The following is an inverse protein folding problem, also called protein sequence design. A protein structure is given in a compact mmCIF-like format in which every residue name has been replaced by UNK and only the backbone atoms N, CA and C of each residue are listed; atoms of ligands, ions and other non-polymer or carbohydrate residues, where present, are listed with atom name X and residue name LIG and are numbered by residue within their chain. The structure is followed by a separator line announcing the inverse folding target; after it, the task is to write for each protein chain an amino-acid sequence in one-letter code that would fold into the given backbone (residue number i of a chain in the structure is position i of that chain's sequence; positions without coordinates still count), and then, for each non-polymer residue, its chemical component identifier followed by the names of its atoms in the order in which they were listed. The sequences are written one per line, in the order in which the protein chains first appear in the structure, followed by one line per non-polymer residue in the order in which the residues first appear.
data_IF_556573290219
#
_entry.id   IF_556573290219
#
_cell.length_a   1.000
_cell.length_b   1.000
_cell.length_c   1.000
_cell.angle_alpha   90.00
_cell.angle_beta   90.00
_cell.angle_gamma   90.00
#
_symmetry.space_group_name_H-M   'P 1'
#
loop_
_entity.id
_entity.type
_entity.pdbx_description
1 polymer ?
#
# COMPACT_ATOMS: atom_id res chain seq x y z
N UNK A 1 0.58 13.94 -11.93
CA UNK A 1 -0.71 14.49 -11.26
C UNK A 1 -0.55 13.46 -9.55
N UNK A 2 -0.66 14.22 -8.99
CA UNK A 2 -1.00 13.64 -7.36
C UNK A 2 -2.38 13.47 -7.52
N UNK A 3 -2.85 12.27 -6.89
CA UNK A 3 -4.46 11.45 -7.24
C UNK A 3 -5.26 12.43 -6.38
N UNK A 4 -4.98 13.11 -5.24
CA UNK A 4 -5.64 13.96 -4.94
C UNK A 4 -6.17 15.49 -5.15
N UNK A 5 -5.58 15.33 -6.45
CA UNK A 5 -5.57 17.18 -7.30
C UNK A 5 -6.83 16.83 -8.04
N UNK A 6 -7.00 15.37 -8.22
CA UNK A 6 -8.02 14.98 -9.16
C UNK A 6 -9.89 15.43 -8.64
N UNK A 7 -10.44 16.51 -9.03
CA UNK A 7 -11.87 16.30 -8.29
C UNK A 7 -12.88 15.78 -8.31
N UNK A 8 -12.80 14.74 -9.31
CA UNK A 8 -13.60 13.74 -8.67
C UNK A 8 -13.12 12.59 -8.03
N UNK A 9 -12.00 12.34 -7.80
CA UNK A 9 -11.81 10.82 -7.20
C UNK A 9 -11.31 11.60 -5.44
N UNK A 10 -12.32 11.29 -4.64
CA UNK A 10 -11.70 11.02 -2.91
C UNK A 10 -11.31 10.11 -2.38
N UNK A 11 -10.03 9.99 -2.14
CA UNK A 11 -9.10 9.60 -1.64
C UNK A 11 -9.23 8.82 0.23
N UNK A 12 -9.24 7.97 0.51
CA UNK A 12 -9.17 7.39 1.84
C UNK A 12 -8.09 6.68 2.47
N UNK A 13 -6.98 6.77 3.15
CA UNK A 13 -6.27 6.22 3.14
C UNK A 13 -6.52 5.33 4.66
N UNK A 14 -6.67 4.14 4.35
CA UNK A 14 -6.49 3.66 6.01
C UNK A 14 -8.02 3.40 5.94
N UNK A 15 -9.28 3.60 5.44
CA UNK A 15 -10.63 3.65 6.10
C UNK A 15 -10.82 3.00 7.16
N UNK A 16 -11.83 2.67 8.01
CA UNK A 16 -12.41 1.41 8.54
C UNK A 16 -13.83 1.08 8.43
N UNK A 17 -13.30 -0.17 7.76
CA UNK A 17 -14.39 -0.84 7.34
C UNK A 17 -14.72 -1.70 8.35
N UNK A 18 -16.09 -1.80 8.53
CA UNK A 18 -17.02 -3.26 9.54
C UNK A 18 -17.53 -4.42 8.52
N UNK A 19 -16.53 -5.51 8.54
CA UNK A 19 -17.16 -6.73 7.69
C UNK A 19 -18.20 -7.56 8.74
N UNK A 20 -19.83 -7.39 8.75
CA UNK A 20 -20.62 -7.85 8.75
C UNK A 20 -20.62 -9.78 9.25
N UNK A 21 -20.38 -10.47 10.26
CA UNK A 21 -20.80 -11.83 10.59
C UNK A 21 -21.67 -12.65 8.81
N UNK A 22 -22.31 -11.78 8.93
CA UNK A 22 -23.55 -12.58 7.73
C UNK A 22 -22.42 -12.35 6.58
N UNK A 23 -21.43 -11.37 6.35
CA UNK A 23 -20.47 -11.41 5.00
C UNK A 23 -19.64 -12.67 5.09
N UNK A 24 -18.95 -12.48 6.28
CA UNK A 24 -17.79 -13.60 6.76
C UNK A 24 -18.73 -14.95 6.15
N UNK A 25 -19.42 -15.31 6.92
CA UNK A 25 -20.42 -16.67 6.29
C UNK A 25 -20.39 -16.92 5.52
N UNK A 26 -21.48 -16.04 4.36
CA UNK A 26 -21.29 -16.25 3.29
C UNK A 26 -20.02 -16.15 2.13
N UNK A 27 -19.04 -15.56 2.30
CA UNK A 27 -17.90 -15.72 2.23
C UNK A 27 -16.93 -17.65 2.51
N UNK A 28 -17.39 -17.81 3.50
CA UNK A 28 -17.61 -19.05 3.89
C UNK A 28 -18.03 -20.19 3.33
N UNK A 29 -18.88 -20.22 3.39
CA UNK A 29 -20.22 -21.20 2.44
C UNK A 29 -19.33 -21.47 1.15
N UNK A 30 -20.33 -22.79 0.47
CA UNK A 30 -20.03 -23.19 -0.73
C UNK A 30 -20.67 -22.13 -1.91
N UNK A 31 -20.39 -21.31 -1.71
CA UNK A 31 -21.18 -20.21 -3.06
C UNK A 31 -19.79 -20.49 -3.83
N UNK A 32 -20.49 -20.43 -4.73
CA UNK A 32 -19.89 -20.20 -6.69
C UNK A 32 -19.58 -19.11 -6.81
N UNK A 33 -18.33 -19.40 -7.51
CA UNK A 33 -17.36 -17.65 -7.44
C UNK A 33 -17.82 -17.11 -8.14
N UNK A 34 -18.67 -17.56 -9.51
CA UNK A 34 -19.52 -16.48 -10.19
C UNK A 34 -21.10 -15.92 -9.36
N UNK A 35 -21.35 -16.77 -8.63
CA UNK A 35 -22.68 -15.97 -7.60
C UNK A 35 -21.96 -14.93 -6.44
N UNK A 36 -21.12 -14.94 -6.15
CA UNK A 36 -19.75 -13.90 -5.82
C UNK A 36 -19.56 -13.08 -5.96
N UNK A 37 -19.40 -12.72 -7.66
CA UNK A 37 -19.47 -11.69 -8.11
C UNK A 37 -20.61 -10.80 -8.87
N UNK A 38 -21.39 -11.66 -8.61
CA UNK A 38 -22.90 -11.29 -8.98
C UNK A 38 -23.70 -10.39 -7.41
N UNK A 39 -23.17 -11.04 -6.23
CA UNK A 39 -23.70 -10.38 -5.16
C UNK A 39 -23.58 -9.06 -4.60
N UNK A 40 -24.45 -8.45 -4.06
CA UNK A 40 -24.11 -7.08 -2.75
C UNK A 40 -25.02 -7.06 -1.82
N UNK A 41 -23.63 -7.10 -0.72
CA UNK A 41 -24.55 -7.16 0.49
C UNK A 41 -24.87 -6.27 1.32
N UNK A 42 -25.98 -5.86 2.13
CA UNK A 42 -25.88 -4.88 2.85
C UNK A 42 -25.02 -4.55 4.03
N UNK A 43 -24.34 -3.43 4.21
CA UNK A 43 -23.07 -2.74 4.70
C UNK A 43 -23.92 -1.93 6.09
N UNK A 44 -23.43 -2.57 7.54
CA UNK A 44 -23.99 -1.60 8.72
C UNK A 44 -23.15 -1.55 9.57
N UNK A 45 -22.77 -0.27 9.93
CA UNK A 45 -21.52 0.66 10.45
C UNK A 45 -21.69 0.05 11.97
N UNK A 46 -20.43 -0.09 12.53
CA UNK A 46 -20.24 -1.11 13.67
C UNK A 46 -20.48 -2.06 14.19
N UNK A 47 -20.84 -2.79 12.93
CA UNK A 47 -21.34 -4.23 13.34
C UNK A 47 -19.97 -4.99 12.46
N UNK A 48 -19.50 -6.20 13.21
CA UNK A 48 -18.58 -7.06 12.92
C UNK A 48 -17.11 -6.68 13.35
N UNK A 49 -16.35 -7.80 12.19
CA UNK A 49 -15.21 -7.32 12.49
C UNK A 49 -14.88 -5.77 11.91
N UNK A 50 -13.67 -5.16 12.22
CA UNK A 50 -13.23 -4.08 11.48
C UNK A 50 -12.01 -4.82 10.74
N UNK A 51 -11.75 -3.55 9.75
CA UNK A 51 -10.39 -4.06 8.60
C UNK A 51 -10.27 -2.96 8.15
N UNK A 52 -9.08 -2.77 7.89
CA UNK A 52 -8.42 -1.41 7.84
C UNK A 52 -7.03 -1.38 6.21
N UNK A 53 -8.18 -1.37 4.89
CA UNK A 53 -7.47 -1.60 3.93
C UNK A 53 -6.09 -0.41 3.53
N UNK A 54 -5.38 -0.60 2.50
CA UNK A 54 -4.68 0.29 2.65
C UNK A 54 -5.21 1.44 2.29
N UNK A 55 -5.80 1.76 0.98
CA UNK A 55 -6.33 2.62 0.03
C UNK A 55 -7.85 2.40 -0.19
N UNK A 56 -8.55 3.26 -0.21
CA UNK A 56 -10.01 3.46 -0.53
C UNK A 56 -10.23 4.67 -1.56
N UNK A 57 -10.49 4.54 -2.72
CA UNK A 57 -10.72 5.64 -3.78
C UNK A 57 -12.08 5.24 -4.43
N UNK A 58 -13.23 6.47 -4.56
CA UNK A 58 -14.25 6.85 -4.81
C UNK A 58 -13.86 7.73 -6.21
N UNK A 59 -14.37 7.35 -6.84
CA UNK A 59 -14.25 8.08 -8.38
C UNK A 59 -15.88 8.35 -8.81
N UNK A 60 -15.97 9.69 -8.99
CA UNK A 60 -17.43 10.09 -9.52
C UNK A 60 -17.41 10.18 -10.74
N UNK A 61 -16.89 10.35 -11.29
CA UNK A 61 -17.11 10.07 -12.46
C UNK A 61 -17.08 8.92 -13.26
N UNK A 62 -16.10 8.13 -12.89
CA UNK A 62 -16.54 6.35 -13.32
C UNK A 62 -17.73 5.51 -12.36
N UNK A 63 -18.36 6.17 -11.07
CA UNK A 63 -19.18 5.65 -10.49
C UNK A 63 -18.91 4.59 -9.97
N UNK A 64 -17.75 4.54 -9.51
CA UNK A 64 -16.55 3.15 -8.75
C UNK A 64 -16.41 3.78 -7.22
N UNK A 65 -16.22 2.63 -6.64
CA UNK A 65 -15.12 2.32 -5.54
C UNK A 65 -14.55 1.07 -5.63
N UNK A 66 -13.23 1.31 -5.38
CA UNK A 66 -11.80 0.61 -5.61
C UNK A 66 -11.19 1.03 -4.04
N UNK A 67 -10.91 -0.31 -3.58
CA UNK A 67 -10.59 -0.48 -2.38
C UNK A 67 -9.18 -1.60 -2.76
N UNK A 68 -7.76 -1.27 -2.06
CA UNK A 68 -6.89 -1.57 -2.65
C UNK A 68 -5.96 -2.13 -1.29
N UNK A 69 -5.38 -2.93 -1.26
CA UNK A 69 -4.16 -3.38 -0.46
C UNK A 69 -2.98 -3.45 -1.42
N UNK A 70 -2.04 -2.05 -0.84
CA UNK A 70 -0.66 -1.54 -1.71
C UNK A 70 0.63 -2.90 -0.78
N UNK A 71 1.16 -3.73 -1.37
CA UNK A 71 1.93 -4.47 -1.09
C UNK A 71 3.54 -4.63 -1.70
N UNK A 72 4.62 -4.51 -1.53
CA UNK A 72 5.82 -4.19 -2.06
C UNK A 72 6.66 -4.78 -3.08
N UNK A 73 5.93 -6.57 -2.60
CA UNK A 73 5.91 -7.37 -3.15
C UNK A 73 7.43 -7.99 -3.48
N UNK A 74 8.26 -8.29 -2.66
CA UNK A 74 9.40 -9.22 -2.91
C UNK A 74 9.44 -10.26 -1.72
N UNK A 75 9.07 -10.50 -0.94
CA UNK A 75 9.09 -11.39 0.48
C UNK A 75 7.37 -12.19 0.10
N UNK A 76 8.02 -13.60 -0.03
CA UNK A 76 6.60 -14.78 0.02
C UNK A 76 5.96 -14.43 1.26
N UNK A 77 4.90 -14.03 1.03
CA UNK A 77 4.11 -13.54 2.42
C UNK A 77 3.30 -15.13 2.67
N UNK A 78 3.49 -15.15 4.23
CA UNK A 78 2.90 -16.37 4.92
C UNK A 78 1.02 -16.37 4.31
N UNK A 79 0.83 -18.09 4.17
CA UNK A 79 0.29 -18.58 3.58
C UNK A 79 -0.76 -18.08 4.38
N UNK A 80 -0.81 -18.17 5.52
CA UNK A 80 -2.43 -17.57 6.59
C UNK A 80 -2.83 -16.46 6.36
N UNK A 81 -1.59 -15.22 5.86
CA UNK A 81 -1.76 -13.58 5.57
C UNK A 81 -2.16 -13.55 4.13
N UNK A 82 -2.19 -14.43 3.47
CA UNK A 82 -2.30 -14.44 2.51
C UNK A 82 -4.16 -14.98 2.04
N UNK A 83 -4.66 -16.03 3.23
CA UNK A 83 -5.93 -16.33 2.90
C UNK A 83 -6.52 -15.34 3.96
N UNK A 84 -5.94 -14.99 4.76
CA UNK A 84 -7.10 -13.63 5.32
C UNK A 84 -7.14 -12.43 4.66
N UNK A 85 -5.86 -11.86 3.60
CA UNK A 85 -6.52 -10.99 2.61
C UNK A 85 -7.63 -11.17 1.39
N UNK A 86 -7.14 -12.67 0.83
CA UNK A 86 -8.19 -13.58 0.00
C UNK A 86 -9.87 -12.67 0.31
N UNK A 87 -9.98 -13.51 1.71
CA UNK A 87 -11.47 -13.41 2.63
C UNK A 87 -11.49 -12.17 2.54
N UNK A 88 -10.73 -11.14 3.12
CA UNK A 88 -10.92 -9.92 2.85
C UNK A 88 -11.55 -9.05 2.09
N UNK A 89 -10.93 -9.30 0.75
CA UNK A 89 -10.89 -8.42 -0.33
C UNK A 89 -12.37 -8.86 -0.80
N UNK A 90 -12.86 -10.06 -0.47
CA UNK A 90 -14.01 -10.90 -1.17
C UNK A 90 -14.78 -10.10 -0.28
N UNK A 91 -14.91 -10.01 1.26
CA UNK A 91 -15.89 -9.44 2.15
C UNK A 91 -16.57 -8.42 1.64
N UNK A 92 -15.16 -7.39 1.43
CA UNK A 92 -15.56 -6.31 1.25
C UNK A 92 -16.08 -5.54 -0.13
N UNK A 93 -15.25 -6.37 -1.10
CA UNK A 93 -16.47 -6.47 -2.06
C UNK A 93 -17.49 -6.18 -2.44
N UNK A 94 -18.38 -7.50 -1.75
CA UNK A 94 -19.57 -7.58 -1.68
C UNK A 94 -20.30 -6.72 -1.16
N UNK A 95 -19.57 -5.93 0.04
CA UNK A 95 -20.22 -4.72 0.50
C UNK A 95 -20.24 -3.39 0.15
N UNK A 96 -18.98 -3.32 -1.03
CA UNK A 96 -18.47 -1.76 -1.11
C UNK A 96 -19.92 -1.02 -1.55
N UNK A 97 -20.84 -1.28 -2.55
CA UNK A 97 -22.08 -1.04 -2.78
C UNK A 97 -22.68 -0.14 -1.77
N UNK A 98 -22.64 -0.79 -0.77
CA UNK A 98 -23.53 -0.23 0.56
C UNK A 98 -22.83 0.34 1.19
N UNK A 99 -21.53 0.19 1.50
CA UNK A 99 -21.01 1.16 1.92
C UNK A 99 -20.26 2.19 1.73
N UNK A 100 -20.77 2.20 0.05
CA UNK A 100 -20.42 3.76 0.06
C UNK A 100 -21.78 4.76 -0.45
N UNK A 101 -22.75 3.82 -0.32
CA UNK A 101 -23.89 4.64 0.18
C UNK A 101 -24.45 5.04 1.71
N UNK A 102 -24.09 4.47 2.67
CA UNK A 102 -23.97 4.41 3.85
C UNK A 102 -22.98 5.37 4.42
N UNK A 103 -21.74 5.37 3.94
CA UNK A 103 -20.58 6.14 4.97
C UNK A 103 -20.60 7.35 3.90
N UNK A 104 -20.55 7.02 2.64
CA UNK A 104 -20.09 8.65 1.72
C UNK A 104 -21.14 9.06 1.06
N UNK A 105 -22.28 8.99 1.59
CA UNK A 105 -23.34 9.36 1.02
C UNK A 105 -23.61 9.33 -0.50
N UNK A 106 -23.06 8.53 -1.49
CA UNK A 106 -22.95 8.21 -2.90
C UNK A 106 -23.58 6.83 -2.94
N UNK A 107 -23.88 6.89 -4.71
CA UNK A 107 -23.87 5.60 -5.05
C UNK A 107 -23.10 5.11 -6.82
N UNK A 108 -22.74 4.08 -5.73
CA UNK A 108 -21.69 3.78 -7.07
C UNK A 108 -22.10 2.33 -8.03
N UNK A 109 -21.60 1.99 -9.09
CA UNK A 109 -22.33 0.80 -10.05
C UNK A 109 -20.97 -0.31 -10.19
N UNK A 110 -20.01 0.55 -10.19
CA UNK A 110 -18.53 -0.30 -9.68
C UNK A 110 -17.72 -0.76 -9.18
N UNK A 111 -17.51 -1.81 -8.68
CA UNK A 111 -16.77 -2.12 -7.33
C UNK A 111 -15.16 -3.06 -7.85
N UNK A 112 -14.49 -2.64 -7.06
CA UNK A 112 -12.75 -2.99 -7.51
C UNK A 112 -12.68 -3.56 -5.90
N UNK A 113 -11.95 -4.73 -5.36
CA UNK A 113 -11.38 -5.06 -4.38
C UNK A 113 -10.27 -5.95 -4.80
N UNK A 114 -8.78 -5.21 -4.82
CA UNK A 114 -7.78 -6.12 -5.29
C UNK A 114 -6.25 -5.69 -4.55
N UNK A 115 -5.47 -6.60 -4.70
CA UNK A 115 -3.81 -6.04 -3.87
C UNK A 115 -3.01 -6.00 -5.44
N UNK A 116 -2.46 -4.45 -5.25
CA UNK A 116 -1.21 -4.10 -5.81
C UNK A 116 -0.01 -4.60 -5.55
N UNK A 117 0.34 -5.65 -6.22
CA UNK A 117 1.64 -5.58 -5.75
C UNK A 117 3.18 -5.13 -6.83
N UNK A 118 3.69 -3.96 -5.66
CA UNK A 118 4.32 -2.92 -6.65
C UNK A 118 5.31 -3.70 -7.78
N UNK A 119 5.79 -4.86 -6.96
CA UNK A 119 7.13 -5.59 -7.92
C UNK A 119 6.55 -6.93 -7.94
N UNK A 120 5.15 -7.42 -8.56
CA UNK A 120 4.97 -8.06 -9.53
C UNK A 120 4.37 -9.04 -8.48
N UNK A 121 5.40 -9.54 -7.85
CA UNK A 121 4.79 -11.30 -6.78
C UNK A 121 3.86 -10.93 -6.05
N UNK A 122 2.33 -11.66 -6.69
CA UNK A 122 1.34 -11.50 -5.71
C UNK A 122 1.24 -13.02 -5.10
N UNK A 123 0.59 -13.81 -4.33
CA UNK A 123 -0.17 -15.04 -4.01
C UNK A 123 -1.57 -14.90 -3.79
N UNK A 124 -2.01 -14.08 -4.02
CA UNK A 124 -3.82 -14.08 -4.31
C UNK A 124 -4.54 -14.29 -5.44
N UNK A 125 -5.51 -15.01 -5.61
CA UNK A 125 -6.23 -15.35 -7.00
C UNK A 125 -6.34 -14.12 -8.15
N UNK A 126 -6.36 -14.66 -9.41
CA UNK A 126 -6.29 -13.47 -10.31
C UNK A 126 -7.07 -11.97 -10.56
N UNK A 127 -8.90 -12.89 -9.73
CA UNK A 127 -9.47 -11.79 -9.77
C UNK A 127 -9.33 -11.00 -8.40
N UNK A 128 -8.37 -11.17 -7.83
CA UNK A 128 -7.83 -10.21 -6.71
C UNK A 128 -6.95 -9.14 -6.88
N UNK A 129 -6.29 -8.87 -8.08
CA UNK A 129 -5.16 -8.81 -8.69
C UNK A 129 -5.34 -7.21 -8.96
N UNK A 130 -4.47 -6.52 -9.23
CA UNK A 130 -4.16 -5.25 -10.43
C UNK A 130 -2.87 -4.97 -10.24
N UNK A 131 -2.46 -4.62 -11.65
CA UNK A 131 -0.79 -4.35 -11.43
C UNK A 131 -0.97 -3.14 -11.33
N UNK A 132 0.51 -2.79 -11.25
CA UNK A 132 0.78 -1.16 -10.69
C UNK A 132 0.39 -0.22 -12.31
N UNK A 133 1.00 -1.16 -13.29
CA UNK A 133 0.46 -0.26 -14.58
C UNK A 133 -0.87 0.27 -15.22
N UNK A 134 -1.82 -1.05 -14.77
CA UNK A 134 -3.40 -1.18 -14.62
C UNK A 134 -3.72 0.10 -13.80
N UNK A 135 -3.28 0.15 -12.58
CA UNK A 135 -3.78 0.99 -11.47
C UNK A 135 -3.01 2.73 -11.99
N UNK A 136 -1.93 2.88 -12.58
CA UNK A 136 -1.58 3.62 -13.08
C UNK A 136 -2.61 4.39 -14.23
N UNK A 137 -2.50 3.55 -15.62
CA UNK A 137 -3.81 4.07 -16.34
C UNK A 137 -4.95 3.95 -16.09
N UNK A 138 -5.52 3.85 -14.56
CA UNK A 138 -6.80 3.60 -14.36
C UNK A 138 -7.31 5.20 -13.90
N UNK A 139 -6.35 5.98 -13.09
CA UNK A 139 -6.30 6.87 -12.63
C UNK A 139 -5.21 8.32 -13.00
N UNK A 140 -4.66 7.93 -14.53
CA UNK A 140 -3.74 8.65 -15.13
C UNK A 140 -3.07 9.65 -13.85
N UNK A 141 -2.47 8.49 -13.63
CA UNK A 141 -0.95 8.78 -12.61
C UNK A 141 0.08 7.81 -13.34
N UNK A 142 1.26 8.24 -12.62
CA UNK A 142 2.62 8.08 -12.62
C UNK A 142 2.83 7.72 -10.93
N UNK A 143 2.67 6.40 -10.60
CA UNK A 143 3.32 6.27 -9.46
C UNK A 143 4.66 5.62 -9.31
N UNK A 144 4.94 4.90 -10.68
CA UNK A 144 6.32 4.07 -10.81
C UNK A 144 7.09 5.46 -10.57
N UNK A 145 7.07 6.44 -11.10
CA UNK A 145 8.20 7.76 -11.41
C UNK A 145 8.03 8.52 -9.82
N UNK A 146 7.05 8.55 -9.24
CA UNK A 146 6.88 8.86 -7.22
C UNK A 146 8.13 7.88 -6.55
N UNK A 147 7.40 6.35 -6.83
CA UNK A 147 8.38 5.31 -6.17
C UNK A 147 9.56 5.38 -6.08
N UNK A 148 9.92 5.54 -7.93
CA UNK A 148 11.27 5.42 -8.27
C UNK A 148 12.12 6.69 -7.58
N UNK A 149 11.47 7.88 -7.91
CA UNK A 149 12.21 8.87 -6.79
C UNK A 149 12.18 9.19 -5.63
N UNK A 150 11.40 8.83 -4.41
CA UNK A 150 11.45 8.10 -3.65
C UNK A 150 12.48 7.48 -2.70
N UNK A 151 12.92 6.05 -4.10
CA UNK A 151 13.84 5.63 -3.22
C UNK A 151 15.10 6.02 -3.36
N UNK A 152 15.10 6.79 -4.71
CA UNK A 152 16.57 7.42 -5.30
C UNK A 152 16.92 8.92 -3.65
N UNK A 153 15.53 9.45 -3.64
CA UNK A 153 15.83 10.67 -2.41
C UNK A 153 16.66 9.41 -0.90
N UNK A 154 15.68 8.40 -0.53
CA UNK A 154 15.87 7.67 0.39
C UNK A 154 17.59 7.25 0.36
N UNK A 155 17.69 6.81 -0.76
CA UNK A 155 19.61 6.11 -1.27
C UNK A 155 20.14 6.86 -0.63
N UNK A 156 19.72 8.46 -1.33
CA UNK A 156 21.35 8.95 -1.33
C UNK A 156 21.18 9.40 0.18
N UNK A 157 20.24 10.02 1.50
CA UNK A 157 20.15 10.28 2.32
C UNK A 157 20.53 9.00 3.45
N UNK A 158 20.33 7.98 3.13
CA UNK A 158 20.84 6.54 3.72
C UNK A 158 22.38 6.61 3.53
N UNK A 159 23.08 6.69 2.01
CA UNK A 159 24.57 6.84 1.32
C UNK A 159 25.03 8.21 3.15
N UNK A 160 24.49 9.24 2.72
CA UNK A 160 24.95 10.12 3.58
C UNK A 160 24.83 10.07 5.03
N UNK A 161 24.23 9.87 6.01
CA UNK A 161 24.27 8.87 6.88
C UNK A 161 25.33 7.97 7.06
N UNK A 162 25.67 6.75 6.27
CA UNK A 162 26.14 6.54 6.43
C UNK A 162 27.39 6.59 6.39
N UNK A 163 28.09 7.99 5.28
CA UNK A 163 29.18 8.61 5.27
C UNK A 163 29.88 9.66 6.39
N UNK A 164 28.63 10.04 7.13
CA UNK A 164 28.85 10.54 8.12
C UNK A 164 29.31 9.99 9.52
N UNK A 165 28.59 8.71 9.36
CA UNK A 165 28.85 7.72 10.71
C UNK A 165 30.62 7.44 10.29
N UNK A 166 30.74 6.62 9.14
CA UNK A 166 32.07 6.34 8.76
C UNK A 166 33.01 7.34 9.47
N UNK A 167 33.00 8.48 9.07
CA UNK A 167 33.97 9.61 8.99
C UNK A 167 33.64 10.01 10.77
N UNK A 168 32.96 9.22 11.27
CA UNK A 168 32.71 9.56 13.19
C UNK A 168 33.61 8.79 13.74
N UNK A 169 33.36 7.61 12.92
CA UNK A 169 34.01 6.21 13.79
C UNK A 169 35.52 6.35 13.12
N UNK A 170 35.98 7.05 12.05
CA UNK A 170 37.25 7.19 11.57
C UNK A 170 38.29 7.94 11.87
N UNK A 171 37.46 9.06 12.54
CA UNK A 171 37.93 10.23 13.06
C UNK A 171 38.92 10.59 14.65
N UNK A 172 38.77 9.39 15.21
CA UNK A 172 39.82 9.31 16.50
C UNK A 172 40.93 9.03 16.26
N UNK A 173 40.96 7.80 14.81
CA UNK A 173 42.47 6.91 14.38
C UNK A 173 43.13 8.09 13.88
N UNK A 174 42.13 8.97 12.89
CA UNK A 174 42.87 9.81 12.01
C UNK A 174 43.81 10.90 12.89
N UNK A 175 42.42 11.45 14.06
CA UNK A 175 43.64 12.39 15.34
C UNK A 175 44.52 12.04 15.87
N UNK A 176 44.70 10.70 16.43
CA UNK A 176 45.50 9.87 17.07
C UNK A 176 46.95 9.53 16.15
N UNK A 177 46.66 9.49 14.97
CA UNK A 177 47.84 9.57 13.72
C UNK A 177 48.73 10.72 13.30
N UNK A 178 47.43 12.03 13.39
CA UNK A 178 48.61 13.15 13.36
C UNK A 178 48.98 13.83 14.55
N UNK A 179 48.52 13.30 15.89
CA UNK A 179 49.27 13.86 17.20
C UNK A 179 51.00 13.07 17.20
N UNK A 180 50.63 11.87 16.23
CA UNK A 180 52.54 11.13 16.79
C UNK A 180 53.38 11.94 15.54
N UNK A 181 52.85 13.05 14.90
CA UNK A 181 53.86 13.90 13.77
C UNK A 181 54.33 15.09 14.55
N UNK A 182 54.90 14.89 15.65
CA UNK A 182 55.93 16.03 16.11
C UNK A 182 56.22 16.39 14.81
N UNK A 183 56.70 17.63 14.98
CA UNK A 183 57.93 18.12 13.83
C UNK A 183 59.33 17.96 14.04
N UNK A 184 60.21 17.23 13.09
CA UNK A 184 61.56 16.67 13.44
C UNK A 184 61.86 18.64 13.86
N UNK A 185 62.32 18.20 14.46
CA UNK A 185 63.60 19.53 15.06
C UNK A 185 64.60 19.37 13.80
N UNK A 186 64.93 20.31 13.23
CA UNK A 186 65.96 20.93 12.41
C UNK A 186 66.84 21.24 12.98
N UNK A 187 67.44 20.65 13.23
CA UNK A 187 69.33 21.08 13.87
C UNK A 187 70.13 21.76 12.52
N UNK A 188 69.86 23.19 13.25
CA UNK A 188 70.81 24.13 12.40
C UNK A 188 71.62 23.78 12.88
N UNK A 189 72.83 23.34 12.27
CA UNK A 189 74.34 23.26 12.88
C UNK A 189 75.37 24.33 13.58
#
# INVERSE_FOLDING_TARGET
MEINTVPHLTVLRTPSIFIPGAVDQFISGSVSHEALLQSDLHYTHGIGRKISPDVLILDAARKAIDIFELKRGLAKTDAGKTRQTVRDLRCVRLISKSYAQVMLDTTVVETTAAVCSIHGASAVPPDLRISLEELEARYNVNLKSVIEHTYLEFGRRLEALLFEQALEDDLPNLMASFELIEPASVSVY
#
